data_IF_950212787828
#
_entry.id   IF_950212787828
#
_cell.length_a   1.000
_cell.length_b   1.000
_cell.length_c   1.000
_cell.angle_alpha   90.00
_cell.angle_beta   90.00
_cell.angle_gamma   90.00
#
_symmetry.space_group_name_H-M   'P 1'
#
loop_
_entity.id
_entity.type
_entity.pdbx_description
1 polymer ?
#
# COMPACT_ATOMS: atom_id res chain seq x y z
N UNK A 1 -21.64 -4.09 -16.60
CA UNK A 1 -22.58 -4.86 -16.79
C UNK A 1 -21.63 -6.06 -17.21
N UNK A 2 -20.10 -6.41 -17.13
CA UNK A 2 -19.56 -7.48 -17.60
C UNK A 2 -20.34 -8.93 -17.34
N UNK A 3 -21.45 -9.51 -18.07
CA UNK A 3 -21.34 -10.85 -17.69
C UNK A 3 -20.50 -11.53 -17.70
N UNK A 4 -20.31 -12.48 -16.49
CA UNK A 4 -19.60 -13.53 -16.88
C UNK A 4 -20.26 -14.99 -16.96
N UNK A 5 -19.97 -14.59 -17.99
CA UNK A 5 -20.12 -16.09 -19.06
C UNK A 5 -19.45 -17.44 -18.34
N UNK A 6 -19.74 -18.26 -17.52
CA UNK A 6 -18.87 -19.28 -17.27
C UNK A 6 -18.80 -20.30 -18.66
N UNK A 7 -17.56 -20.25 -18.77
CA UNK A 7 -17.28 -21.39 -19.75
C UNK A 7 -17.03 -22.55 -19.53
N UNK A 8 -16.96 -23.27 -20.28
CA UNK A 8 -16.74 -24.62 -20.25
C UNK A 8 -15.10 -24.71 -20.26
N UNK A 9 -14.32 -25.48 -19.18
CA UNK A 9 -13.09 -25.32 -18.78
C UNK A 9 -12.31 -26.08 -20.04
N UNK A 10 -13.10 -27.10 -20.06
CA UNK A 10 -12.37 -27.63 -21.54
C UNK A 10 -12.37 -27.47 -22.71
N UNK A 11 -13.30 -26.64 -23.25
CA UNK A 11 -13.60 -25.96 -24.01
C UNK A 11 -12.33 -24.61 -24.43
N UNK A 12 -12.40 -23.87 -23.09
CA UNK A 12 -11.53 -22.88 -23.08
C UNK A 12 -9.54 -23.13 -23.53
N UNK A 13 -9.39 -24.75 -22.92
CA UNK A 13 -8.32 -25.32 -22.83
C UNK A 13 -8.21 -25.65 -24.19
N UNK A 14 -8.92 -26.30 -25.41
CA UNK A 14 -8.92 -26.60 -26.58
C UNK A 14 -9.13 -25.30 -27.68
N UNK A 15 -9.38 -24.51 -27.34
CA UNK A 15 -9.22 -23.23 -27.94
C UNK A 15 -7.56 -22.34 -27.89
N UNK A 16 -7.09 -22.60 -26.75
CA UNK A 16 -5.99 -22.56 -26.13
C UNK A 16 -4.87 -23.23 -26.60
N UNK A 17 -5.10 -24.44 -27.56
CA UNK A 17 -3.86 -25.92 -27.63
C UNK A 17 -3.26 -26.51 -26.56
N UNK A 18 -4.02 -26.16 -25.74
CA UNK A 18 -3.62 -26.58 -23.55
C UNK A 18 -4.51 -28.09 -23.69
N UNK A 19 -3.85 -28.98 -22.64
CA UNK A 19 -4.45 -30.30 -21.87
C UNK A 19 -4.12 -30.18 -20.64
N UNK A 20 -5.85 -30.66 -20.71
CA UNK A 20 -5.85 -30.55 -18.98
C UNK A 20 -4.55 -31.42 -17.80
N UNK A 21 -4.18 -30.35 -16.91
CA UNK A 21 -2.93 -30.99 -16.28
C UNK A 21 -3.19 -32.26 -15.37
N UNK A 22 -2.67 -33.43 -15.40
CA UNK A 22 -3.26 -34.98 -14.31
C UNK A 22 -2.14 -34.22 -13.45
N UNK A 23 -2.98 -34.47 -12.49
CA UNK A 23 -2.00 -34.03 -10.93
C UNK A 23 -1.43 -35.64 -10.14
N UNK A 24 -0.26 -35.33 -9.62
CA UNK A 24 -0.05 -36.32 -9.26
C UNK A 24 -0.37 -36.66 -7.85
N UNK A 25 0.46 -37.77 -7.26
CA UNK A 25 0.16 -37.75 -5.54
C UNK A 25 0.17 -37.17 -5.07
N UNK A 26 -0.41 -35.89 -3.80
CA UNK A 26 -0.20 -35.22 -2.99
C UNK A 26 -0.71 -33.57 -3.74
N UNK A 27 -0.53 -33.36 -5.07
CA UNK A 27 -0.49 -32.29 -6.18
C UNK A 27 -2.27 -31.53 -5.49
N UNK A 28 -2.99 -32.62 -5.89
CA UNK A 28 -4.68 -32.07 -5.75
C UNK A 28 -4.86 -31.27 -4.08
N UNK A 29 -4.58 -31.87 -3.18
CA UNK A 29 -4.24 -31.44 -1.56
C UNK A 29 -3.84 -30.02 -1.98
N UNK A 30 -2.44 -29.95 -2.45
CA UNK A 30 -1.45 -29.00 -2.25
C UNK A 30 -2.25 -27.53 -2.80
N UNK A 31 -3.13 -27.88 -3.87
CA UNK A 31 -3.59 -26.86 -4.70
C UNK A 31 -5.02 -25.89 -3.69
N UNK A 32 -5.37 -26.85 -2.93
CA UNK A 32 -6.69 -26.61 -2.15
C UNK A 32 -6.40 -26.08 -0.51
N UNK A 33 -5.43 -26.80 -0.04
CA UNK A 33 -5.16 -26.89 1.61
C UNK A 33 -4.59 -25.41 1.39
N UNK A 34 -3.58 -25.41 0.71
CA UNK A 34 -2.02 -24.33 1.25
C UNK A 34 -3.07 -22.65 1.26
N UNK A 35 -1.83 -22.01 1.63
CA UNK A 35 -1.67 -20.70 1.99
C UNK A 35 -1.64 -19.66 0.23
N UNK A 36 -1.37 -20.43 -0.91
CA UNK A 36 -1.17 -19.84 -2.31
C UNK A 36 -1.88 -18.98 -2.43
N UNK A 37 -2.90 -19.33 -3.21
CA UNK A 37 -3.87 -18.37 -3.16
C UNK A 37 -4.44 -16.98 -2.73
N UNK A 38 -4.02 -17.14 -0.95
CA UNK A 38 -4.69 -15.80 -0.51
C UNK A 38 -3.05 -15.32 -0.30
N UNK A 39 -2.03 -15.82 -0.71
CA UNK A 39 -0.53 -15.09 -0.63
C UNK A 39 -0.48 -14.44 -2.15
N UNK A 40 -1.43 -15.14 -3.20
CA UNK A 40 -1.41 -14.48 -4.62
C UNK A 40 -1.91 -13.48 -4.24
N UNK A 41 -3.46 -13.11 -3.80
CA UNK A 41 -4.09 -12.18 -3.63
C UNK A 41 -3.47 -11.12 -2.61
N UNK A 42 -2.66 -11.49 -2.02
CA UNK A 42 -1.56 -10.43 -1.02
C UNK A 42 -0.91 -9.78 -1.60
N UNK A 43 -0.10 -11.05 -2.43
CA UNK A 43 1.24 -9.99 -3.47
C UNK A 43 0.55 -9.12 -4.35
N UNK A 44 -0.37 -9.52 -4.83
CA UNK A 44 -1.26 -8.26 -5.59
C UNK A 44 -1.44 -6.99 -5.09
N UNK A 45 -2.27 -7.06 -4.00
CA UNK A 45 -2.73 -6.29 -3.29
C UNK A 45 -1.25 -5.23 -2.85
N UNK A 46 -0.47 -6.01 -2.54
CA UNK A 46 1.12 -5.43 -1.80
C UNK A 46 1.71 -4.81 -3.20
N UNK A 47 1.42 -5.11 -4.07
CA UNK A 47 2.19 -4.46 -5.37
C UNK A 47 1.24 -3.12 -5.61
N UNK A 48 0.02 -2.72 -5.51
CA UNK A 48 -1.02 -1.90 -5.90
C UNK A 48 -0.26 -0.81 -4.65
N UNK A 49 -0.78 -1.61 -3.48
CA UNK A 49 -0.02 -0.68 -2.22
C UNK A 49 1.17 0.32 -2.17
N UNK A 50 2.17 -0.43 -2.47
CA UNK A 50 3.68 0.17 -3.13
C UNK A 50 3.34 1.51 -4.63
N UNK A 51 2.65 0.81 -5.44
CA UNK A 51 2.73 1.64 -6.65
C UNK A 51 2.02 2.85 -6.05
N UNK A 52 0.51 2.38 -5.16
CA UNK A 52 0.19 3.72 -4.35
C UNK A 52 0.65 4.69 -3.61
N UNK A 53 1.76 3.77 -2.92
CA UNK A 53 2.30 4.76 -1.65
C UNK A 53 3.62 5.61 -2.94
N UNK A 54 4.31 5.42 -3.89
CA UNK A 54 4.87 5.99 -4.86
C UNK A 54 4.53 7.16 -4.90
N UNK A 55 3.31 7.44 -5.27
CA UNK A 55 2.41 8.34 -5.82
C UNK A 55 1.68 9.48 -4.62
N UNK A 56 1.56 8.67 -3.03
CA UNK A 56 1.29 9.73 -2.78
C UNK A 56 1.70 11.30 -1.88
N UNK A 57 3.33 11.13 -1.67
CA UNK A 57 4.11 12.15 -1.36
C UNK A 57 3.88 12.86 -2.45
N UNK A 58 3.91 12.71 -3.81
CA UNK A 58 4.10 13.42 -5.13
C UNK A 58 2.07 14.30 -5.05
N UNK A 59 1.56 13.61 -4.95
CA UNK A 59 -0.09 14.05 -4.79
C UNK A 59 0.23 14.84 -3.80
N UNK A 60 0.85 14.86 -2.65
CA UNK A 60 0.61 15.56 -1.48
C UNK A 60 1.31 16.92 -1.44
N UNK A 61 2.39 16.77 -2.47
CA UNK A 61 3.52 17.87 -2.69
C UNK A 61 2.44 18.88 -3.80
N UNK A 62 1.83 18.49 -4.58
CA UNK A 62 1.19 19.33 -5.88
C UNK A 62 0.01 19.96 -4.40
N UNK A 63 -0.72 19.37 -3.60
CA UNK A 63 -1.59 19.75 -2.63
C UNK A 63 -0.95 20.67 -1.95
N UNK A 64 0.03 20.95 -1.39
CA UNK A 64 0.81 21.89 -0.16
C UNK A 64 1.46 22.95 -1.28
N UNK A 65 1.88 22.61 -2.28
CA UNK A 65 2.13 24.13 -3.16
C UNK A 65 0.82 24.58 -3.21
N UNK A 66 -0.77 24.11 -3.79
CA UNK A 66 -1.48 24.84 -4.18
C UNK A 66 -2.37 24.94 -3.14
N UNK A 67 -2.44 25.17 -2.00
CA UNK A 67 -2.88 25.25 -0.70
C UNK A 67 -1.89 26.50 0.08
N UNK A 68 -0.45 27.10 -0.58
CA UNK A 68 0.24 27.91 -0.21
C UNK A 68 0.96 27.45 1.24
N UNK A 69 0.81 26.30 1.56
CA UNK A 69 1.16 25.53 3.04
C UNK A 69 3.25 25.99 3.29
N UNK A 70 3.18 25.59 4.52
CA UNK A 70 4.73 26.20 5.06
C UNK A 70 5.30 24.77 4.95
N UNK A 71 6.44 24.53 4.89
CA UNK A 71 7.27 23.88 4.21
C UNK A 71 8.41 23.60 5.96
N UNK A 72 8.39 24.82 7.14
CA UNK A 72 9.04 23.87 8.26
C UNK A 72 8.35 22.64 8.99
N UNK A 73 7.13 22.24 8.63
CA UNK A 73 6.71 20.75 9.35
C UNK A 73 7.30 19.53 8.36
N UNK A 74 7.77 19.63 7.46
CA UNK A 74 9.18 18.51 6.79
C UNK A 74 10.59 19.01 7.08
N UNK A 75 11.27 19.93 8.09
CA UNK A 75 11.91 20.05 8.36
C UNK A 75 12.63 18.74 8.79
N UNK A 76 13.95 18.51 8.74
CA UNK A 76 14.39 17.41 9.12
C UNK A 76 14.83 17.05 10.68
N UNK A 77 14.95 18.14 11.46
CA UNK A 77 15.30 18.51 12.88
C UNK A 77 13.79 17.99 13.57
N UNK A 78 12.99 18.04 13.28
CA UNK A 78 11.35 17.50 13.55
C UNK A 78 11.77 15.68 13.68
N UNK A 79 12.03 15.52 12.53
CA UNK A 79 12.11 13.73 12.42
C UNK A 79 13.50 13.63 12.63
N UNK A 80 14.50 14.08 13.07
CA UNK A 80 15.32 13.77 13.97
C UNK A 80 15.28 13.04 15.16
N UNK A 81 14.47 13.79 15.81
CA UNK A 81 13.98 13.30 17.06
C UNK A 81 12.54 12.78 17.84
N UNK A 82 12.31 11.97 16.29
CA UNK A 82 10.84 11.09 16.38
C UNK A 82 11.50 10.23 15.20
N UNK A 83 12.29 9.69 15.28
CA UNK A 83 13.23 8.75 14.63
C UNK A 83 12.46 7.61 13.46
N UNK A 84 11.29 7.87 13.07
CA UNK A 84 10.41 6.55 12.10
C UNK A 84 11.08 6.70 10.90
N UNK A 85 11.26 5.81 10.11
CA UNK A 85 11.74 5.38 8.66
C UNK A 85 10.83 6.58 7.50
N UNK A 86 10.01 5.68 7.83
CA UNK A 86 8.81 6.18 6.90
C UNK A 86 8.51 7.86 6.76
N UNK A 87 8.60 8.42 8.28
CA UNK A 87 8.20 9.68 8.54
C UNK A 87 9.54 10.68 8.27
N UNK A 88 10.90 10.37 8.38
CA UNK A 88 11.92 11.02 7.74
C UNK A 88 12.21 10.83 5.97
N UNK A 89 11.96 9.44 5.56
CA UNK A 89 11.89 9.35 3.94
C UNK A 89 10.17 10.21 3.24
N UNK A 90 9.10 10.35 4.04
CA UNK A 90 8.25 11.23 3.72
C UNK A 90 8.18 13.02 3.58
N UNK A 91 9.09 13.10 5.18
CA UNK A 91 9.13 14.72 4.63
C UNK A 91 10.53 14.90 3.66
N UNK A 92 11.60 14.35 3.58
CA UNK A 92 12.64 14.30 3.07
C UNK A 92 11.88 14.39 1.05
N UNK A 93 11.15 13.38 0.76
CA UNK A 93 10.63 13.25 -0.48
C UNK A 93 9.73 14.28 -0.70
N UNK A 94 8.64 14.94 0.42
CA UNK A 94 8.18 16.08 0.10
C UNK A 94 9.01 17.70 0.10
N UNK A 95 10.03 17.80 0.62
CA UNK A 95 11.05 18.81 -0.15
C UNK A 95 12.10 18.97 -1.13
N UNK A 96 12.34 17.67 -1.74
CA UNK A 96 12.85 17.46 -2.75
C UNK A 96 11.90 17.59 -3.95
N UNK A 97 10.74 17.09 -4.16
CA UNK A 97 9.77 17.05 -5.27
C UNK A 97 8.66 19.27 -4.66
N UNK A 98 9.56 20.22 -3.60
CA UNK A 98 9.07 21.28 -3.46
C UNK A 98 10.62 21.98 -3.95
N UNK A 99 11.33 21.35 -4.06
CA UNK A 99 12.86 22.56 -4.01
C UNK A 99 12.75 23.14 -5.05
N UNK A 100 11.94 23.42 -6.38
CA UNK A 100 11.71 24.41 -7.56
C UNK A 100 10.70 25.23 -7.39
N UNK A 101 9.97 25.04 -6.50
CA UNK A 101 8.44 25.67 -6.25
C UNK A 101 8.80 26.81 -6.01
N UNK A 102 8.53 27.99 -6.89
CA UNK A 102 8.41 29.50 -6.09
C UNK A 102 7.88 29.88 -5.48
N UNK A 103 5.83 29.22 -5.12
CA UNK A 103 5.15 29.18 -4.35
C UNK A 103 5.61 28.59 -2.97
N UNK A 104 5.89 27.97 -3.03
CA UNK A 104 6.80 27.38 -1.52
C UNK A 104 7.88 28.72 -0.90
N UNK A 105 8.75 29.25 -1.78
CA UNK A 105 9.81 30.23 -1.44
C UNK A 105 8.51 31.19 -0.89
N UNK A 106 7.74 31.99 -1.36
CA UNK A 106 6.97 32.72 -1.05
C UNK A 106 6.71 33.37 0.76
N UNK A 107 6.76 34.27 0.95
CA UNK A 107 6.23 35.08 2.37
C UNK A 107 4.71 34.28 2.96
N UNK A 108 5.06 33.21 3.50
CA UNK A 108 3.71 32.80 4.45
C UNK A 108 3.19 33.84 5.64
N UNK A 109 1.57 33.49 5.61
CA UNK A 109 0.88 35.11 6.31
C UNK A 109 0.56 33.84 7.91
N UNK A 110 0.54 32.82 7.00
CA UNK A 110 -0.53 32.00 8.60
C UNK A 110 0.88 31.28 9.14
N UNK A 111 0.43 31.13 10.25
CA UNK A 111 1.65 30.77 11.56
C UNK A 111 1.65 29.34 11.33
N UNK A 112 0.47 28.09 11.47
CA UNK A 112 0.44 26.65 10.69
C UNK A 112 -0.48 26.61 9.60
N UNK A 113 -0.02 25.29 9.32
CA UNK A 113 -1.23 24.45 8.56
C UNK A 113 -2.43 24.38 9.27
N UNK A 114 -3.27 23.53 8.59
CA UNK A 114 -4.04 22.54 9.23
C UNK A 114 -3.23 20.67 8.90
N UNK A 115 -3.84 20.23 10.00
CA UNK A 115 -3.40 18.54 9.96
C UNK A 115 -3.24 18.09 8.76
N UNK A 116 -3.89 18.20 8.03
CA UNK A 116 -3.99 17.40 6.81
C UNK A 116 -2.84 17.74 5.68
N UNK A 117 -2.10 18.55 6.11
CA UNK A 117 -1.01 18.97 5.20
C UNK A 117 0.57 18.94 6.22
N UNK A 118 0.24 19.54 7.50
CA UNK A 118 1.70 19.54 8.34
C UNK A 118 1.85 18.14 8.71
N UNK A 119 0.68 17.00 8.79
CA UNK A 119 0.86 16.17 9.26
C UNK A 119 1.33 14.58 8.36
N UNK A 120 1.35 15.51 7.21
CA UNK A 120 1.06 14.16 6.25
C UNK A 120 3.01 13.56 6.57
N UNK A 121 4.12 13.63 7.05
CA UNK A 121 5.07 12.94 7.63
C UNK A 121 4.77 12.02 8.53
N UNK A 122 4.14 12.02 9.26
CA UNK A 122 3.54 11.37 10.42
C UNK A 122 2.50 9.89 9.86
N UNK A 123 1.63 10.37 9.09
CA UNK A 123 0.61 10.08 8.74
C UNK A 123 0.93 8.92 7.51
N UNK A 124 1.31 9.71 6.39
CA UNK A 124 2.02 8.85 5.53
C UNK A 124 2.99 7.68 5.41
N UNK A 125 4.33 8.14 6.81
CA UNK A 125 5.29 7.68 7.22
C UNK A 125 4.69 6.43 8.25
N UNK A 126 4.24 6.44 8.82
CA UNK A 126 3.11 5.33 9.66
C UNK A 126 3.08 3.75 8.64
N UNK A 127 2.42 4.89 7.69
CA UNK A 127 1.81 2.94 6.57
C UNK A 127 2.58 2.89 5.41
N UNK A 128 3.29 3.86 5.72
CA UNK A 128 5.01 2.87 4.51
C UNK A 128 5.27 2.18 5.32
N UNK A 129 5.75 2.41 6.93
CA UNK A 129 6.55 1.49 8.09
C UNK A 129 5.65 0.32 8.07
N UNK A 130 4.50 0.57 7.92
CA UNK A 130 3.48 -1.19 7.89
C UNK A 130 3.94 -1.61 7.02
N UNK A 131 3.41 -1.16 5.60
CA UNK A 131 3.91 -1.81 4.46
C UNK A 131 4.94 -2.27 3.92
N UNK A 132 5.84 -1.64 4.58
CA UNK A 132 7.41 -2.22 4.62
C UNK A 132 7.50 -3.11 5.23
N UNK A 133 6.47 -3.42 6.55
CA UNK A 133 6.59 -4.84 7.76
C UNK A 133 5.37 -5.92 6.60
N UNK A 134 4.90 -5.40 6.42
CA UNK A 134 3.88 -6.67 5.15
C UNK A 134 4.17 -6.88 4.51
N UNK A 135 5.19 -6.24 3.74
CA UNK A 135 6.10 -6.94 2.44
C UNK A 135 7.08 -8.07 3.18
N UNK A 136 8.03 -7.94 3.93
CA UNK A 136 8.58 -8.64 4.08
C UNK A 136 8.06 -10.31 5.01
N UNK A 137 6.84 -9.83 5.73
CA UNK A 137 5.98 -10.88 5.94
C UNK A 137 5.63 -12.17 4.09
N UNK A 138 4.88 -10.92 3.69
CA UNK A 138 4.41 -11.82 2.30
C UNK A 138 5.72 -12.50 1.63
N UNK A 139 7.32 -11.53 1.63
CA UNK A 139 8.22 -12.26 0.99
C UNK A 139 8.58 -14.01 1.44
N UNK A 140 8.60 -13.50 2.78
CA UNK A 140 9.05 -14.78 3.68
C UNK A 140 7.50 -16.22 3.19
N UNK A 141 6.33 -15.54 3.08
CA UNK A 141 5.34 -16.64 3.15
C UNK A 141 5.71 -17.17 1.92
N UNK A 142 5.74 -16.27 0.81
CA UNK A 142 5.87 -16.81 -0.64
C UNK A 142 7.06 -18.03 -0.92
N UNK A 143 8.03 -17.83 -0.47
CA UNK A 143 9.07 -18.66 -0.35
C UNK A 143 9.07 -20.15 0.74
N UNK A 144 7.96 -20.16 1.54
CA UNK A 144 7.57 -20.99 3.12
C UNK A 144 7.22 -22.24 1.89
N UNK A 145 7.63 -23.56 2.75
CA UNK A 145 6.43 -24.73 2.06
C UNK A 145 5.03 -24.61 3.01
N UNK A 146 4.02 -24.65 2.92
CA UNK A 146 2.56 -24.16 3.32
C UNK A 146 1.29 -25.16 3.40
N UNK A 147 2.38 -26.82 3.24
CA UNK A 147 1.59 -27.78 3.20
C UNK A 147 1.71 -28.76 4.33
N UNK A 148 0.64 -29.72 4.46
CA UNK A 148 0.51 -30.54 5.28
C UNK A 148 0.27 -32.20 4.64
N UNK A 149 0.93 -33.60 5.31
CA UNK A 149 2.23 -33.61 5.91
C UNK A 149 3.22 -33.30 5.17
N UNK A 150 4.32 -32.55 5.54
CA UNK A 150 5.84 -32.14 4.68
C UNK A 150 6.79 -33.75 4.97
N UNK A 151 7.19 -33.92 3.81
CA UNK A 151 8.03 -34.98 3.33
C UNK A 151 10.09 -34.22 3.34
N UNK A 152 10.58 -35.06 4.16
CA UNK A 152 11.86 -34.46 4.36
C UNK A 152 12.55 -35.38 3.56
N UNK A 153 12.73 -35.79 2.80
CA UNK A 153 13.35 -36.85 1.93
C UNK A 153 14.82 -37.25 2.61
N UNK A 154 15.81 -35.93 2.64
CA UNK A 154 17.38 -36.19 3.06
C UNK A 154 16.89 -37.05 4.67
N UNK A 155 16.34 -36.50 5.54
CA UNK A 155 15.76 -36.83 6.55
C UNK A 155 14.97 -38.33 6.93
N UNK A 156 14.52 -39.04 6.03
CA UNK A 156 13.47 -40.36 5.48
C UNK A 156 12.05 -40.19 6.84
N UNK A 157 12.07 -38.40 6.33
CA UNK A 157 10.78 -38.29 7.44
C UNK A 157 9.64 -37.56 7.11
N UNK A 158 8.63 -37.91 7.42
CA UNK A 158 7.35 -37.48 6.78
C UNK A 158 6.19 -36.95 8.52
N UNK A 159 6.39 -35.69 8.44
CA UNK A 159 6.09 -34.94 9.69
C UNK A 159 4.66 -34.14 9.58
N UNK A 160 3.50 -34.77 10.30
CA UNK A 160 2.33 -33.56 10.25
C UNK A 160 2.60 -32.39 11.44
N UNK A 161 1.88 -30.79 10.35
CA UNK A 161 1.66 -29.67 11.51
C UNK A 161 0.78 -28.55 10.72
N UNK A 162 1.12 -27.79 10.49
CA UNK A 162 0.21 -26.41 10.92
C UNK A 162 0.14 -25.48 10.20
N UNK A 163 1.67 -25.92 8.92
CA UNK A 163 2.22 -24.57 8.09
C UNK A 163 0.88 -24.11 6.89
N UNK A 164 -0.38 -24.96 6.61
CA UNK A 164 -1.31 -24.30 6.09
C UNK A 164 -2.26 -23.41 6.48
N UNK A 165 -1.63 -23.07 7.72
CA UNK A 165 -2.44 -22.31 8.40
C UNK A 165 -2.74 -20.57 8.42
N UNK A 166 -3.51 -20.31 7.39
CA UNK A 166 -3.05 -18.77 6.91
C UNK A 166 -3.25 -17.57 7.90
N UNK A 167 -3.20 -17.63 9.16
CA UNK A 167 -3.01 -16.62 10.21
C UNK A 167 -2.68 -15.64 9.87
N UNK A 168 -0.94 -15.68 9.61
CA UNK A 168 0.11 -15.05 9.40
C UNK A 168 -0.25 -13.82 8.21
N UNK A 169 -0.88 -14.51 7.29
CA UNK A 169 -1.52 -13.98 6.11
C UNK A 169 -3.14 -13.14 6.90
N UNK A 170 -3.63 -13.63 7.12
CA UNK A 170 -4.66 -12.91 7.87
C UNK A 170 -4.74 -11.45 8.36
N UNK A 171 -3.68 -11.54 9.63
CA UNK A 171 -3.28 -10.35 10.88
C UNK A 171 -3.09 -9.23 9.45
N UNK A 172 -1.87 -10.02 8.74
CA UNK A 172 -1.35 -8.74 8.03
C UNK A 172 -2.00 -7.85 6.38
N UNK A 173 -3.10 -8.46 5.85
CA UNK A 173 -4.09 -8.24 5.31
C UNK A 173 -4.35 -6.86 6.02
N UNK A 174 -5.35 -7.16 7.25
CA UNK A 174 -6.33 -6.43 7.78
C UNK A 174 -5.27 -5.71 8.24
N UNK A 175 -4.02 -5.65 8.54
CA UNK A 175 -2.65 -4.57 9.01
C UNK A 175 -3.11 -3.69 7.64
N UNK A 176 -2.75 -4.22 6.42
CA UNK A 176 -2.97 -3.43 5.34
C UNK A 176 -4.01 -2.72 4.87
N UNK A 177 -5.25 -3.35 5.23
CA UNK A 177 -6.36 -2.04 4.65
C UNK A 177 -6.53 -1.26 5.78
N UNK A 178 -5.75 -1.18 7.07
CA UNK A 178 -5.73 0.00 7.85
C UNK A 178 -5.03 0.70 7.74
N UNK A 179 -3.68 0.31 7.30
CA UNK A 179 -3.04 1.30 6.69
C UNK A 179 -3.04 2.12 4.98
N UNK A 180 -3.96 1.34 4.45
CA UNK A 180 -4.45 1.64 3.27
C UNK A 180 -5.22 3.57 3.60
N UNK A 181 -6.36 2.83 4.75
CA UNK A 181 -7.75 3.57 4.69
C UNK A 181 -6.68 5.03 5.59
N UNK A 182 -5.81 4.93 6.22
CA UNK A 182 -5.07 6.58 6.48
C UNK A 182 -4.92 6.94 5.68
N UNK A 183 -4.08 6.42 4.42
CA UNK A 183 -3.69 7.24 3.48
C UNK A 183 -4.70 8.03 2.88
N UNK A 184 -6.03 6.89 2.43
CA UNK A 184 -7.38 7.44 1.94
C UNK A 184 -7.73 9.07 2.53
N UNK A 185 -7.87 8.21 4.12
CA UNK A 185 -8.52 9.34 4.98
C UNK A 185 -7.82 11.09 4.98
N UNK A 186 -6.43 10.87 4.62
CA UNK A 186 -5.62 11.92 4.55
C UNK A 186 -5.70 12.86 3.25
N UNK A 187 -5.82 12.13 2.66
CA UNK A 187 -5.54 12.70 1.02
C UNK A 187 -7.52 13.49 1.35
N UNK A 188 -8.37 12.34 1.29
CA UNK A 188 -9.80 13.12 1.59
C UNK A 188 -9.65 14.66 2.11
N UNK A 189 -9.36 14.60 3.42
CA UNK A 189 -9.27 15.70 4.37
C UNK A 189 -8.12 16.88 3.64
N UNK A 190 -7.31 16.46 2.73
CA UNK A 190 -6.54 17.61 1.81
C UNK A 190 -7.65 18.13 0.97
N UNK A 191 -8.71 17.31 0.46
CA UNK A 191 -9.02 17.67 -1.03
C UNK A 191 -10.30 18.60 -0.19
N UNK A 192 -11.14 18.09 0.83
CA UNK A 192 -12.20 19.11 1.53
C UNK A 192 -11.59 20.74 1.57
N UNK A 193 -10.16 20.32 1.97
CA UNK A 193 -9.46 21.88 2.56
C UNK A 193 -9.49 22.65 0.93
N UNK A 194 -8.73 22.26 -0.16
CA UNK A 194 -9.04 22.52 -1.45
C UNK A 194 -9.74 23.18 -1.88
N UNK A 195 -10.95 22.67 -1.97
CA UNK A 195 -12.76 22.87 -2.30
C UNK A 195 -13.05 23.48 -1.71
N UNK A 196 -13.07 23.67 -0.09
CA UNK A 196 -13.52 24.90 0.53
C UNK A 196 -13.92 26.31 0.38
N UNK A 197 -12.88 26.53 -0.79
CA UNK A 197 -12.41 28.22 -0.83
C UNK A 197 -11.44 28.86 -0.03
N UNK A 198 -10.84 28.31 1.06
CA UNK A 198 -9.95 28.53 2.01
C UNK A 198 -8.24 29.28 0.89
N UNK A 199 -7.67 30.17 1.41
CA UNK A 199 -6.60 30.34 1.15
C UNK A 199 -6.55 30.72 -0.48
N UNK A 200 -7.27 32.19 -0.24
CA UNK A 200 -7.72 32.38 -1.70
C UNK A 200 -8.13 31.47 -2.96
N UNK A 201 -8.34 30.11 -2.56
CA UNK A 201 -8.71 29.63 -3.81
C UNK A 201 -10.28 29.93 -3.87
N UNK A 202 -10.55 29.37 -5.13
CA UNK A 202 -12.37 29.30 -5.46
C UNK A 202 -13.31 28.24 -4.71
N UNK A 203 -14.24 28.39 -3.61
CA UNK A 203 -15.10 27.33 -3.86
C UNK A 203 -15.07 26.27 -4.71
N UNK A 204 -15.27 24.95 -4.64
CA UNK A 204 -15.09 24.26 -5.80
C UNK A 204 -14.25 23.75 -6.68
N UNK A 205 -12.93 24.89 -6.46
CA UNK A 205 -12.51 25.26 -7.81
C UNK A 205 -12.29 25.42 -9.14
N UNK A 206 -13.43 26.07 -8.92
CA UNK A 206 -14.24 26.54 -10.51
C UNK A 206 -14.13 28.29 -10.12
N UNK A 207 -14.37 28.84 -11.10
CA UNK A 207 -14.73 29.89 -11.39
C UNK A 207 -16.01 30.98 -11.04
N UNK A 208 -16.65 30.09 -10.87
CA UNK A 208 -18.06 30.69 -10.76
C UNK A 208 -18.66 29.34 -9.56
N UNK A 209 -18.08 29.33 -8.74
CA UNK A 209 -18.70 28.27 -7.37
C UNK A 209 -20.29 28.69 -6.95
#
# INVERSE_FOLDING_TARGET
NSKFEIRNSKLVLEEHNLKPITLKSKEGLALINGTQFMSAYGVYCLIKANQLLAKTDFIASISIDAFDCRLEPFHHLLHDIRPHKGQIATAKKILENLADSEIAKQHKVQVQDQYAFRCIPQVHGASKDAIEHINKIFTTEINAVTDNPNVFAEEDLILSGGNFHGQTLAIHLDFLAIALAELGSISERRTYQLISGQRNLPAFLVSNP
#
